data_IF_233368432036
#
_entry.id   IF_233368432036
#
_cell.length_a   1.000
_cell.length_b   1.000
_cell.length_c   1.000
_cell.angle_alpha   90.00
_cell.angle_beta   90.00
_cell.angle_gamma   90.00
#
_symmetry.space_group_name_H-M   'P 1'
#
loop_
_entity.id
_entity.type
_entity.pdbx_description
1 polymer ?
#
# COMPACT_ATOMS: atom_id res chain seq x y z
N UNK A 1 36.03 11.99 -43.75
CA UNK A 1 34.83 13.03 -43.12
C UNK A 1 35.55 14.26 -42.47
N UNK A 2 34.99 15.04 -43.12
CA UNK A 2 35.44 16.60 -42.91
C UNK A 2 35.08 17.43 -41.34
N UNK A 3 36.50 17.75 -41.32
CA UNK A 3 36.62 18.17 -39.60
C UNK A 3 35.76 19.36 -38.80
N UNK A 4 35.18 19.99 -40.41
CA UNK A 4 33.69 20.93 -39.99
C UNK A 4 32.46 20.34 -39.66
N UNK A 5 32.74 18.87 -40.12
CA UNK A 5 31.43 18.18 -39.63
C UNK A 5 31.45 17.81 -38.30
N UNK A 6 32.64 17.37 -37.45
CA UNK A 6 32.75 17.22 -36.12
C UNK A 6 32.79 18.19 -34.96
N UNK A 7 33.02 19.53 -35.73
CA UNK A 7 32.72 20.93 -35.29
C UNK A 7 31.24 21.15 -35.17
N UNK A 8 30.40 20.63 -35.82
CA UNK A 8 29.02 21.41 -36.15
C UNK A 8 28.43 20.14 -34.94
N UNK A 9 28.49 19.03 -35.09
CA UNK A 9 28.24 18.22 -34.78
C UNK A 9 28.15 17.91 -33.11
N UNK A 10 29.84 18.74 -32.46
CA UNK A 10 29.91 19.04 -31.41
C UNK A 10 28.62 20.00 -30.53
N UNK A 11 28.76 21.52 -30.97
CA UNK A 11 28.22 22.05 -30.91
C UNK A 11 26.75 22.08 -30.55
N UNK A 12 25.51 21.04 -31.44
CA UNK A 12 24.80 20.72 -31.43
C UNK A 12 24.42 19.68 -30.24
N UNK A 13 25.32 18.93 -30.71
CA UNK A 13 25.55 17.84 -29.21
C UNK A 13 24.94 18.06 -28.16
N UNK A 14 26.12 19.17 -27.43
CA UNK A 14 26.53 20.27 -26.50
C UNK A 14 24.57 20.97 -26.16
N UNK A 15 24.40 21.05 -26.91
CA UNK A 15 23.27 22.12 -26.78
C UNK A 15 22.00 21.56 -26.47
N UNK A 16 21.95 20.14 -27.42
CA UNK A 16 21.27 18.97 -26.99
C UNK A 16 20.95 18.44 -25.23
N UNK A 17 22.29 17.79 -24.59
CA UNK A 17 22.99 17.26 -23.53
C UNK A 17 22.34 18.71 -22.53
N UNK A 18 22.47 19.97 -22.75
CA UNK A 18 22.55 21.07 -21.58
C UNK A 18 21.35 21.28 -21.73
N UNK A 19 19.90 21.02 -22.74
CA UNK A 19 18.73 21.17 -22.84
C UNK A 19 17.88 19.86 -21.96
N UNK A 20 18.54 18.69 -22.23
CA UNK A 20 18.11 17.43 -21.33
C UNK A 20 18.29 17.81 -19.91
N UNK A 21 19.61 17.85 -19.82
CA UNK A 21 20.20 17.76 -18.56
C UNK A 21 19.10 19.41 -17.60
N UNK A 22 19.08 20.43 -18.41
CA UNK A 22 17.94 21.30 -17.73
C UNK A 22 16.55 20.94 -17.29
N UNK A 23 15.51 20.12 -18.23
CA UNK A 23 14.75 19.45 -18.15
C UNK A 23 14.73 18.10 -17.04
N UNK A 24 15.79 17.60 -17.27
CA UNK A 24 15.97 16.54 -15.93
C UNK A 24 16.23 17.26 -14.56
N UNK A 25 16.56 18.56 -14.31
CA UNK A 25 16.75 18.90 -13.05
C UNK A 25 15.76 20.10 -12.71
N UNK A 26 14.65 20.22 -13.60
CA UNK A 26 13.45 21.08 -13.77
C UNK A 26 12.43 19.77 -13.16
N UNK A 27 12.91 18.66 -13.99
CA UNK A 27 11.97 17.80 -13.13
C UNK A 27 12.18 17.16 -11.83
N UNK A 28 12.97 17.02 -11.60
CA UNK A 28 14.00 16.92 -9.75
C UNK A 28 13.53 17.59 -9.07
N UNK A 29 13.51 19.01 -9.39
CA UNK A 29 13.20 20.14 -8.47
C UNK A 29 11.03 20.39 -8.86
N UNK A 30 10.22 20.40 -9.63
CA UNK A 30 9.14 20.25 -9.63
C UNK A 30 9.20 18.66 -8.67
N UNK A 31 9.10 17.44 -8.50
CA UNK A 31 9.29 16.33 -7.81
C UNK A 31 9.66 17.20 -6.40
N UNK A 32 9.97 18.08 -6.19
CA UNK A 32 10.30 18.18 -4.73
C UNK A 32 9.60 19.39 -4.28
N UNK A 33 8.51 20.14 -4.87
CA UNK A 33 7.68 21.13 -4.56
C UNK A 33 6.57 20.02 -4.11
N UNK A 34 5.76 19.05 -4.57
CA UNK A 34 4.50 18.87 -3.72
C UNK A 34 5.20 18.28 -2.45
N UNK A 35 4.12 18.63 -1.45
CA UNK A 35 4.34 18.06 -0.49
C UNK A 35 3.91 16.40 -0.45
N UNK A 36 5.14 15.95 0.64
CA UNK A 36 4.81 14.17 0.17
C UNK A 36 3.73 13.75 1.06
N UNK A 37 2.75 14.64 1.83
CA UNK A 37 1.58 14.04 2.47
C UNK A 37 0.48 13.89 1.31
N UNK A 38 0.39 14.83 0.46
CA UNK A 38 -0.61 14.25 -0.68
C UNK A 38 0.02 12.85 -1.97
N UNK A 39 1.53 12.72 -1.88
CA UNK A 39 1.47 11.68 -2.62
C UNK A 39 1.64 10.09 -1.98
N UNK A 40 1.85 10.47 -0.28
CA UNK A 40 1.62 9.33 0.49
C UNK A 40 0.37 8.68 0.61
N UNK A 41 -0.63 9.61 0.11
CA UNK A 41 -2.19 9.56 0.25
C UNK A 41 -2.39 9.32 2.22
N UNK A 42 -1.58 10.15 3.11
CA UNK A 42 -1.87 10.60 4.35
C UNK A 42 -3.60 11.07 4.62
N UNK A 43 -3.67 11.75 3.58
CA UNK A 43 -5.01 12.65 3.50
C UNK A 43 -6.29 11.63 3.27
N UNK A 44 -5.89 10.15 2.70
CA UNK A 44 -6.70 9.25 2.23
C UNK A 44 -6.73 8.41 3.34
N UNK A 45 -5.88 8.51 4.31
CA UNK A 45 -5.36 7.23 5.73
C UNK A 45 -7.13 8.24 6.28
N UNK A 46 -8.64 7.74 6.27
CA UNK A 46 -9.23 8.20 7.42
C UNK A 46 -8.07 8.53 8.32
N UNK A 47 -8.13 9.61 9.03
CA UNK A 47 -7.96 10.23 10.70
C UNK A 47 -8.76 9.37 11.07
N UNK A 48 -8.47 8.34 11.86
CA UNK A 48 -9.56 7.52 12.53
C UNK A 48 -9.64 8.23 13.75
N UNK A 49 -10.59 8.74 14.12
CA UNK A 49 -10.65 9.38 15.70
C UNK A 49 -10.02 7.76 16.75
N UNK A 50 -9.52 8.31 17.52
CA UNK A 50 -8.57 7.21 18.23
C UNK A 50 -10.07 6.35 18.87
N UNK A 51 -10.51 5.10 18.23
CA UNK A 51 -11.60 4.68 18.39
C UNK A 51 -10.81 3.70 19.45
N UNK A 52 -10.67 3.67 20.73
CA UNK A 52 -10.68 3.38 21.78
C UNK A 52 -11.00 1.55 21.57
N UNK A 53 -10.11 1.40 20.32
CA UNK A 53 -10.06 -0.45 19.96
C UNK A 53 -10.28 -1.42 21.43
N UNK A 54 -9.55 -0.90 22.63
CA UNK A 54 -9.85 -2.16 23.78
C UNK A 54 -10.86 -2.07 24.19
N UNK A 55 -12.07 -0.98 24.35
CA UNK A 55 -13.16 -0.90 24.31
C UNK A 55 -13.96 -1.34 23.48
N UNK A 56 -14.29 -1.30 22.20
CA UNK A 56 -15.04 -2.11 21.07
C UNK A 56 -14.52 -3.36 21.27
N UNK A 57 -13.41 -3.57 21.24
CA UNK A 57 -13.24 -5.15 21.34
C UNK A 57 -13.49 -6.02 21.98
N UNK A 58 -13.39 -5.61 23.54
CA UNK A 58 -14.70 -6.19 24.73
C UNK A 58 -16.12 -5.63 24.70
N UNK A 59 -16.71 -5.01 23.98
CA UNK A 59 -18.29 -4.71 23.63
C UNK A 59 -18.87 -5.65 22.38
N UNK A 60 -17.77 -5.91 21.33
CA UNK A 60 -18.44 -6.54 20.32
C UNK A 60 -17.72 -6.71 19.13
N UNK A 61 -17.13 -8.09 19.50
CA UNK A 61 -15.65 -8.81 19.31
C UNK A 61 -16.92 -10.04 18.57
N UNK A 62 -16.96 -10.63 17.28
CA UNK A 62 -17.68 -11.82 16.85
C UNK A 62 -16.60 -13.12 17.14
N UNK A 63 -17.12 -14.03 18.02
CA UNK A 63 -16.17 -15.18 18.67
C UNK A 63 -15.15 -15.94 17.24
N UNK A 64 -14.59 -16.02 17.99
CA UNK A 64 -13.82 -17.17 16.47
C UNK A 64 -14.42 -18.10 15.77
N UNK A 65 -14.89 -18.99 16.92
CA UNK A 65 -15.66 -20.41 16.72
C UNK A 65 -16.99 -19.86 15.29
N UNK A 66 -17.43 -18.67 15.33
CA UNK A 66 -18.29 -17.62 13.92
C UNK A 66 -17.31 -17.73 12.78
N UNK A 67 -16.17 -17.23 12.78
CA UNK A 67 -15.21 -17.07 11.92
C UNK A 67 -14.91 -18.47 11.55
N UNK A 68 -14.97 -19.35 12.27
CA UNK A 68 -14.44 -21.01 11.57
C UNK A 68 -15.45 -21.32 11.06
N UNK A 69 -16.70 -21.36 11.39
CA UNK A 69 -18.01 -22.25 10.32
C UNK A 69 -17.89 -21.00 9.33
N UNK A 70 -17.67 -19.90 9.18
CA UNK A 70 -18.33 -18.81 8.13
C UNK A 70 -17.46 -19.03 7.11
N UNK A 71 -15.95 -19.26 7.36
CA UNK A 71 -14.66 -19.31 6.57
C UNK A 71 -14.30 -20.83 6.07
N UNK A 72 -15.37 -22.10 6.64
CA UNK A 72 -15.34 -23.08 6.78
C UNK A 72 -13.88 -24.12 7.27
N UNK A 73 -13.54 -23.08 7.86
CA UNK A 73 -12.32 -23.34 8.53
C UNK A 73 -11.77 -25.49 8.62
N UNK A 74 -10.87 -25.65 8.27
CA UNK A 74 -10.76 -26.91 8.19
C UNK A 74 -9.59 -27.19 9.44
N UNK A 75 -10.28 -27.44 10.68
CA UNK A 75 -8.82 -27.70 11.70
C UNK A 75 -8.25 -28.53 11.80
N UNK A 76 -8.27 -29.77 10.58
CA UNK A 76 -7.34 -30.79 10.62
C UNK A 76 -6.36 -30.65 9.62
N UNK A 77 -6.63 -29.37 8.62
CA UNK A 77 -5.56 -29.15 7.78
C UNK A 77 -4.70 -28.01 7.92
N UNK A 78 -4.28 -28.14 8.79
CA UNK A 78 -3.47 -26.45 9.53
C UNK A 78 -3.65 -25.07 9.16
N UNK A 79 -5.42 -24.99 9.01
CA UNK A 79 -5.67 -23.45 8.56
C UNK A 79 -5.30 -22.55 9.51
N UNK A 80 -5.24 -21.79 9.43
CA UNK A 80 -4.83 -20.91 10.80
C UNK A 80 -5.75 -19.51 10.52
N UNK A 81 -6.26 -19.48 11.71
CA UNK A 81 -7.13 -17.75 11.68
C UNK A 81 -6.38 -16.89 13.06
N UNK A 82 -6.26 -15.52 12.31
CA UNK A 82 -5.37 -14.67 12.97
C UNK A 82 -6.11 -13.83 13.15
N UNK A 83 -5.86 -12.99 14.34
CA UNK A 83 -6.74 -11.54 14.32
C UNK A 83 -5.59 -10.67 14.04
N UNK A 84 -5.96 -9.63 13.46
CA UNK A 84 -5.02 -8.01 13.02
C UNK A 84 -5.66 -7.02 12.73
N UNK A 85 -5.29 -6.08 13.24
CA UNK A 85 -5.40 -4.89 13.34
C UNK A 85 -5.19 -3.97 11.94
N UNK A 86 -5.88 -3.50 10.96
CA UNK A 86 -5.75 -2.66 9.64
C UNK A 86 -6.56 -1.83 9.33
N UNK A 87 -5.75 -0.51 8.89
CA UNK A 87 -6.90 0.93 8.75
C UNK A 87 -7.69 1.52 10.16
N UNK A 88 -7.30 1.20 11.48
CA UNK A 88 -8.01 1.41 12.19
C UNK A 88 -8.95 0.25 12.75
N UNK A 89 -9.60 -0.55 12.37
CA UNK A 89 -9.92 -1.90 11.82
C UNK A 89 -9.62 -3.01 12.26
N UNK A 90 -10.42 -4.18 13.21
CA UNK A 90 -10.22 -5.12 13.94
C UNK A 90 -10.52 -6.21 12.57
N UNK A 91 -9.85 -7.19 11.99
CA UNK A 91 -10.07 -7.87 11.21
C UNK A 91 -9.20 -9.27 11.24
N UNK A 92 -10.15 -10.48 11.25
CA UNK A 92 -9.91 -11.68 10.92
C UNK A 92 -9.29 -12.05 9.73
N UNK A 93 -8.18 -12.67 9.84
CA UNK A 93 -7.49 -13.21 8.36
C UNK A 93 -7.39 -14.62 9.00
N UNK A 94 -7.78 -15.51 7.48
CA UNK A 94 -7.95 -16.75 7.44
C UNK A 94 -6.66 -17.40 6.95
N UNK A 95 -5.91 -17.80 7.16
CA UNK A 95 -4.68 -18.65 6.19
C UNK A 95 -5.17 -20.03 5.95
N UNK A 96 -5.57 -20.72 4.78
CA UNK A 96 -5.96 -21.81 4.67
C UNK A 96 -4.73 -22.36 3.76
N UNK A 97 -4.14 -23.74 3.83
CA UNK A 97 -2.99 -24.44 4.08
C UNK A 97 -3.38 -26.07 3.15
N UNK A 98 -3.45 -25.25 1.77
CA UNK A 98 -2.87 -25.08 0.70
C UNK A 98 -3.21 -23.73 0.63
N UNK A 99 -2.17 -22.68 0.34
CA UNK A 99 -2.57 -21.10 0.91
C UNK A 99 -3.22 -20.71 -0.97
N UNK A 100 -4.73 -21.11 -1.11
CA UNK A 100 -5.39 -20.58 -2.24
C UNK A 100 -5.79 -19.19 -2.10
N UNK A 101 -6.11 -18.71 -0.80
CA UNK A 101 -6.77 -17.65 -1.04
C UNK A 101 -6.50 -16.81 0.66
N UNK A 102 -6.29 -15.54 0.96
CA UNK A 102 -6.04 -15.07 2.29
C UNK A 102 -8.14 -14.60 2.41
N UNK A 103 -8.26 -15.35 3.20
CA UNK A 103 -9.76 -14.85 3.40
C UNK A 103 -9.85 -13.83 4.06
N UNK A 104 -10.70 -12.87 4.31
CA UNK A 104 -10.21 -11.23 5.53
C UNK A 104 -11.84 -11.35 5.72
N UNK A 105 -12.37 -10.76 7.33
CA UNK A 105 -13.53 -10.62 7.80
C UNK A 105 -13.41 -9.30 8.63
N UNK A 106 -14.63 -8.74 8.89
CA UNK A 106 -14.59 -7.44 9.79
C UNK A 106 -14.67 -8.84 10.87
N UNK A 107 -13.43 -8.14 12.52
CA UNK A 107 -13.89 -8.27 13.83
C UNK A 107 -14.99 -8.64 14.56
N UNK A 108 -15.91 -7.33 13.91
CA UNK A 108 -16.99 -6.59 14.36
C UNK A 108 -18.24 -6.90 14.43
N UNK A 109 -18.08 -7.17 12.63
CA UNK A 109 -19.80 -8.02 11.73
C UNK A 109 -19.20 -9.01 11.45
N UNK A 110 -18.01 -9.69 10.98
CA UNK A 110 -18.00 -11.39 10.42
C UNK A 110 -18.22 -11.04 9.31
N UNK A 111 -18.71 -10.28 8.46
CA UNK A 111 -18.52 -9.73 7.28
C UNK A 111 -17.13 -10.26 6.40
N UNK A 112 -17.10 -10.57 5.35
CA UNK A 112 -16.11 -10.84 4.61
C UNK A 112 -15.02 -9.10 3.52
#
# INVERSE_FOLDING_TARGET
MSTTFFRKAHRWLGLIVSIQLLMWTASGLFFSIPDITDVRGEQYLTQSNSININQQARENIVSISAIVDIAKVNLEANETVLLKHRAGRLIYQVEKNPPEKKLIFDALTGQP
#
